data_IF_927732422676
#
_entry.id   IF_927732422676
#
_cell.length_a   1.000
_cell.length_b   1.000
_cell.length_c   1.000
_cell.angle_alpha   90.00
_cell.angle_beta   90.00
_cell.angle_gamma   90.00
#
_symmetry.space_group_name_H-M   'P 1'
#
loop_
_entity.id
_entity.type
_entity.pdbx_description
1 polymer ?
#
# COMPACT_ATOMS: atom_id res chain seq x y z
N UNK A 1 -3.22 -13.18 52.82
CA UNK A 1 -2.60 -12.31 52.59
C UNK A 1 -2.77 -12.06 51.23
N UNK A 2 -2.59 -10.87 50.75
CA UNK A 2 -3.42 -10.75 49.25
C UNK A 2 -2.59 -10.75 47.85
N UNK A 3 -2.84 -11.67 47.48
CA UNK A 3 -2.80 -11.50 45.77
C UNK A 3 -3.43 -10.57 45.12
N UNK A 4 -2.24 -9.59 44.79
CA UNK A 4 -2.19 -8.79 43.31
C UNK A 4 -3.60 -7.58 43.12
N UNK A 5 -3.30 -6.64 43.26
CA UNK A 5 -3.91 -5.77 42.85
C UNK A 5 -3.47 -4.37 42.43
N UNK A 6 -2.00 -5.06 41.55
CA UNK A 6 -1.18 -4.35 40.41
C UNK A 6 -1.69 -4.03 39.42
N UNK A 7 -2.54 -4.55 38.78
CA UNK A 7 -3.32 -4.47 37.41
C UNK A 7 -4.49 -3.46 37.08
N UNK A 8 -4.97 -2.68 38.07
CA UNK A 8 -5.80 -2.09 37.86
C UNK A 8 -5.48 -0.80 37.65
N UNK A 9 -4.47 0.35 38.36
CA UNK A 9 -3.65 1.46 38.24
C UNK A 9 -3.07 1.64 36.50
N UNK A 10 -2.99 0.06 36.34
CA UNK A 10 -1.76 0.92 34.80
C UNK A 10 -2.63 0.70 33.48
N UNK A 11 -3.87 -0.12 33.77
CA UNK A 11 -4.37 0.25 32.41
C UNK A 11 -5.15 1.22 31.92
N UNK A 12 -4.64 1.80 30.63
CA UNK A 12 -5.24 3.08 30.80
C UNK A 12 -6.35 3.32 30.37
N UNK A 13 -7.08 4.48 30.27
CA UNK A 13 -8.92 4.43 29.65
C UNK A 13 -9.09 4.02 28.43
N UNK A 14 -10.54 3.97 28.36
CA UNK A 14 -10.76 3.65 26.53
C UNK A 14 -10.46 4.58 26.05
N UNK A 15 -10.37 5.72 26.60
CA UNK A 15 -10.35 7.14 26.07
C UNK A 15 -8.62 7.09 25.24
N UNK A 16 -7.95 7.22 26.03
CA UNK A 16 -6.01 7.21 26.84
C UNK A 16 -5.67 6.25 25.14
N UNK A 17 -6.73 5.05 25.11
CA UNK A 17 -6.34 4.06 23.50
C UNK A 17 -6.71 4.20 22.78
N UNK A 18 -8.06 5.04 22.64
CA UNK A 18 -8.91 5.64 20.97
C UNK A 18 -8.09 6.64 21.02
N UNK A 19 -7.34 7.66 21.48
CA UNK A 19 -6.27 8.42 21.16
C UNK A 19 -4.84 8.11 20.48
N UNK A 20 -4.14 6.84 21.45
CA UNK A 20 -3.13 6.10 20.79
C UNK A 20 -3.29 5.64 19.50
N UNK A 21 -4.35 5.31 19.28
CA UNK A 21 -5.05 4.66 18.18
C UNK A 21 -5.06 5.92 17.46
N UNK A 22 -5.72 6.96 17.33
CA UNK A 22 -5.94 8.65 16.19
C UNK A 22 -4.27 8.82 16.24
N UNK A 23 -3.61 9.05 17.02
CA UNK A 23 -1.92 9.36 17.09
C UNK A 23 -1.22 8.72 15.97
N UNK A 24 -1.60 6.80 16.03
CA UNK A 24 -0.96 6.21 15.40
C UNK A 24 -1.62 6.57 13.38
N UNK A 25 -3.09 6.68 13.67
CA UNK A 25 -3.75 6.87 12.36
C UNK A 25 -2.95 8.23 11.45
N UNK A 26 -2.79 8.72 12.40
CA UNK A 26 -2.33 10.42 11.27
C UNK A 26 -0.61 10.72 11.08
N UNK A 27 0.14 9.32 11.59
CA UNK A 27 1.38 9.27 11.36
C UNK A 27 2.47 8.41 10.65
N UNK A 28 1.27 7.48 10.03
CA UNK A 28 1.97 5.94 9.05
C UNK A 28 0.84 5.95 7.93
N UNK A 29 1.57 5.66 6.52
CA UNK A 29 0.80 5.59 5.37
C UNK A 29 0.63 4.17 5.60
N UNK A 30 -0.05 3.23 5.25
CA UNK A 30 -0.20 1.78 5.34
C UNK A 30 -0.31 0.97 4.10
N UNK A 31 0.89 0.17 4.40
CA UNK A 31 1.22 -0.57 3.39
C UNK A 31 0.36 -1.67 2.99
N UNK A 32 -0.60 -1.88 1.89
CA UNK A 32 -1.08 -2.82 1.71
C UNK A 32 -0.39 -3.93 0.31
N UNK A 33 -0.23 -4.87 0.79
CA UNK A 33 0.89 -6.09 0.48
C UNK A 33 -0.35 -7.49 -0.42
N UNK A 34 -0.49 -7.39 -1.58
CA UNK A 34 -1.43 -8.35 -2.55
C UNK A 34 -0.63 -9.91 -2.75
N UNK A 35 -0.35 -11.02 -2.03
CA UNK A 35 0.41 -12.09 -2.11
C UNK A 35 -0.46 -13.07 -3.00
N UNK A 36 0.13 -13.74 -3.98
CA UNK A 36 -0.01 -14.72 -4.40
C UNK A 36 1.13 -16.04 -4.51
N UNK A 37 0.17 -17.17 -4.52
CA UNK A 37 1.70 -18.47 -4.51
C UNK A 37 1.83 -18.67 -5.52
N UNK A 38 1.54 -18.17 -6.83
CA UNK A 38 2.75 -18.24 -8.18
C UNK A 38 2.28 -17.58 -8.73
N UNK A 39 3.09 -17.18 -10.07
CA UNK A 39 2.89 -15.82 -11.11
C UNK A 39 1.45 -16.48 -11.90
N UNK A 40 1.35 -14.95 -12.52
CA UNK A 40 -0.12 -15.53 -12.86
C UNK A 40 -1.65 -15.27 -12.07
N UNK A 41 -1.34 -15.49 -10.69
CA UNK A 41 -2.78 -15.32 -9.97
C UNK A 41 -2.93 -14.52 -9.82
N UNK A 42 -2.93 -13.37 -10.52
CA UNK A 42 -3.50 -12.20 -10.59
C UNK A 42 -3.72 -11.07 -9.46
N UNK A 43 -2.06 -11.35 -8.75
CA UNK A 43 -1.74 -10.37 -7.78
C UNK A 43 -1.95 -8.60 -8.24
N UNK A 44 -1.15 -8.23 -9.39
CA UNK A 44 -1.10 -7.02 -10.15
C UNK A 44 -2.51 -6.39 -10.41
N UNK A 45 -3.65 -7.70 -11.24
CA UNK A 45 -4.80 -7.20 -11.50
C UNK A 45 -5.70 -6.89 -10.66
N UNK A 46 -5.55 -7.32 -9.00
CA UNK A 46 -6.31 -6.89 -7.91
C UNK A 46 -5.92 -5.80 -7.45
N UNK A 47 -4.48 -5.55 -7.31
CA UNK A 47 -4.00 -3.91 -7.28
C UNK A 47 -4.54 -3.10 -7.81
N UNK A 48 -4.47 -3.80 -9.19
CA UNK A 48 -5.08 -2.39 -10.02
C UNK A 48 -6.77 -1.92 -9.75
N UNK A 49 -7.31 -3.27 -9.44
CA UNK A 49 -8.55 -2.93 -9.31
C UNK A 49 -8.99 -2.08 -7.87
N UNK A 50 -8.11 -2.46 -6.90
CA UNK A 50 -8.15 -1.37 -5.66
C UNK A 50 -7.89 -0.22 -6.39
N UNK A 51 -6.98 -0.27 -6.65
CA UNK A 51 -6.59 1.69 -7.08
C UNK A 51 -7.41 2.24 -8.53
N UNK A 52 -8.16 1.86 -8.67
CA UNK A 52 -9.58 2.00 -9.55
C UNK A 52 -10.45 2.69 -8.76
N UNK A 53 -11.11 1.56 -7.90
CA UNK A 53 -11.98 1.51 -7.03
C UNK A 53 -11.55 3.24 -5.93
N UNK A 54 -10.98 3.31 -5.71
CA UNK A 54 -9.92 4.23 -4.59
C UNK A 54 -9.92 5.27 -5.65
N UNK A 55 -9.65 5.61 -6.85
CA UNK A 55 -10.03 6.85 -7.54
C UNK A 55 -11.32 7.11 -7.43
N UNK A 56 -12.25 6.31 -8.50
CA UNK A 56 -13.59 6.13 -8.32
C UNK A 56 -14.22 7.08 -7.00
N UNK A 57 -13.76 6.86 -5.89
CA UNK A 57 -13.91 7.23 -4.44
C UNK A 57 -13.74 8.99 -4.18
N UNK A 58 -12.68 9.14 -5.05
CA UNK A 58 -11.78 10.47 -5.00
C UNK A 58 -10.78 10.84 -4.20
N UNK A 59 -10.21 9.59 -3.94
CA UNK A 59 -8.80 8.97 -3.72
C UNK A 59 -7.73 9.62 -4.63
N UNK A 60 -6.59 10.13 -4.48
CA UNK A 60 -5.67 10.81 -5.27
C UNK A 60 -4.74 9.58 -5.27
N UNK A 61 -4.65 9.22 -6.83
CA UNK A 61 -4.00 7.87 -7.19
C UNK A 61 -2.86 7.55 -7.53
N UNK A 62 -1.81 7.49 -7.61
CA UNK A 62 -0.48 7.57 -8.65
C UNK A 62 0.32 6.08 -8.45
N UNK A 63 0.10 5.72 -9.89
CA UNK A 63 1.15 4.83 -10.12
C UNK A 63 2.66 4.92 -10.10
N UNK A 64 3.53 4.48 -9.29
CA UNK A 64 4.61 4.79 -9.26
C UNK A 64 5.53 3.37 -10.65
N UNK A 65 4.88 2.31 -9.94
CA UNK A 65 5.54 1.54 -10.85
C UNK A 65 4.58 0.05 -11.34
N UNK A 66 4.19 -0.55 -12.42
CA UNK A 66 3.45 -1.41 -12.82
C UNK A 66 4.06 -2.73 -14.36
N UNK A 67 3.99 -3.75 -13.24
CA UNK A 67 4.35 -4.97 -14.50
C UNK A 67 2.77 -5.39 -14.71
N UNK A 68 2.56 -5.01 -16.01
CA UNK A 68 1.69 -6.22 -17.05
C UNK A 68 1.72 -7.47 -17.55
N UNK A 69 2.63 -7.36 -17.69
CA UNK A 69 3.64 -8.66 -18.45
C UNK A 69 2.85 -8.48 -19.96
N UNK A 70 1.84 -7.54 -20.39
CA UNK A 70 1.00 -7.96 -21.76
C UNK A 70 -0.28 -8.25 -21.75
N UNK A 71 -0.59 -8.42 -20.51
CA UNK A 71 -1.99 -9.05 -20.14
C UNK A 71 -2.84 -7.36 -20.60
N UNK A 72 -3.55 -7.25 -21.70
CA UNK A 72 -4.80 -6.29 -21.96
C UNK A 72 -5.61 -6.06 -21.03
N UNK A 73 -6.14 -7.01 -20.24
CA UNK A 73 -7.20 -6.96 -19.26
C UNK A 73 -6.66 -6.35 -17.85
N UNK A 74 -5.13 -6.73 -17.62
CA UNK A 74 -4.45 -5.36 -16.22
C UNK A 74 -4.06 -4.67 -17.33
N UNK A 75 -3.76 -4.03 -18.72
CA UNK A 75 -3.13 -2.60 -19.42
C UNK A 75 -4.60 -2.06 -19.10
N UNK A 76 -5.54 -2.16 -19.34
CA UNK A 76 -6.83 -1.72 -19.14
C UNK A 76 -7.06 -0.60 -18.06
N UNK A 77 -6.80 -1.68 -17.07
CA UNK A 77 -7.23 -1.12 -15.36
C UNK A 77 -6.20 0.20 -15.37
N UNK A 78 -4.74 0.87 -16.12
CA UNK A 78 -4.56 1.90 -16.51
C UNK A 78 -5.18 2.69 -16.81
N UNK A 79 -6.18 2.54 -17.44
CA UNK A 79 -6.46 3.90 -18.31
C UNK A 79 -7.06 4.60 -17.21
N UNK A 80 -6.52 6.12 -16.95
CA UNK A 80 -7.70 7.34 -16.25
C UNK A 80 -6.46 7.04 -14.65
N UNK A 81 -5.74 6.53 -14.57
CA UNK A 81 -4.65 6.70 -13.53
C UNK A 81 -3.18 7.58 -13.98
N UNK A 82 -2.67 7.92 -12.68
CA UNK A 82 -1.80 9.05 -13.13
C UNK A 82 -0.71 7.93 -13.28
N UNK A 83 0.26 8.00 -13.99
CA UNK A 83 1.08 6.99 -14.00
C UNK A 83 3.01 7.28 -14.28
N UNK A 84 3.67 7.67 -13.05
CA UNK A 84 5.07 8.29 -13.15
C UNK A 84 5.72 7.80 -14.46
N UNK A 85 6.47 8.41 -15.63
CA UNK A 85 7.27 8.24 -16.60
C UNK A 85 8.65 7.20 -15.52
N UNK A 86 8.40 6.29 -16.29
CA UNK A 86 9.94 5.02 -16.18
C UNK A 86 10.88 5.87 -16.50
N UNK A 87 12.06 5.66 -15.81
CA UNK A 87 13.67 5.86 -15.89
C UNK A 87 14.27 5.14 -15.78
N UNK A 88 15.36 4.91 -17.33
CA UNK A 88 16.73 3.67 -17.42
C UNK A 88 17.14 4.16 -16.39
N UNK A 89 18.08 3.35 -15.70
CA UNK A 89 18.83 3.30 -14.33
C UNK A 89 19.77 2.32 -14.61
N UNK A 90 21.26 2.45 -14.76
CA UNK A 90 22.32 1.35 -14.29
C UNK A 90 22.42 1.39 -12.68
N UNK A 91 21.73 0.28 -12.57
CA UNK A 91 22.21 -0.51 -11.25
C UNK A 91 22.91 -1.88 -10.96
N UNK A 92 24.58 -1.90 -10.55
CA UNK A 92 25.23 -2.94 -10.17
C UNK A 92 25.13 -3.58 -12.38
N UNK A 93 25.75 -3.01 -12.68
CA UNK A 93 25.99 -3.69 -14.33
C UNK A 93 24.70 -4.07 -15.19
N UNK A 94 23.13 -3.80 -14.30
CA UNK A 94 21.94 -3.99 -15.03
C UNK A 94 21.03 -3.07 -15.69
N UNK A 95 20.55 -2.82 -16.63
CA UNK A 95 19.75 -1.44 -16.73
C UNK A 95 18.29 -1.98 -15.53
N UNK A 96 17.73 -0.84 -15.45
CA UNK A 96 16.56 -1.61 -14.58
C UNK A 96 15.49 0.05 -14.58
N UNK A 97 14.08 -0.43 -15.20
CA UNK A 97 13.23 0.68 -15.54
C UNK A 97 12.67 0.85 -13.93
N UNK A 98 12.91 2.08 -13.76
CA UNK A 98 12.84 2.07 -12.06
C UNK A 98 11.78 3.84 -12.05
N UNK A 99 10.76 4.25 -11.19
CA UNK A 99 9.80 5.14 -10.92
C UNK A 99 10.45 6.31 -11.42
N UNK A 100 10.35 6.88 -11.93
CA UNK A 100 11.19 8.56 -11.80
C UNK A 100 10.59 9.05 -10.86
N UNK A 101 11.86 9.92 -9.81
CA UNK A 101 11.66 10.72 -8.18
C UNK A 101 11.87 11.71 -8.44
N UNK A 102 12.70 12.41 -9.68
CA UNK A 102 13.39 13.97 -9.62
C UNK A 102 12.41 14.72 -10.34
#
# INVERSE_FOLDING_TARGET
MAYQSRDREQRPSPEALLEAARREEGVAGRLKIFVGAAPGVGKTYEMLQNAQAKRKAGVDVVVGVVETHGRAETEALLAGLEVIPRRMIEHKGQKLDEMDLD
#
